data_IF_975431217102
#
_entry.id   IF_975431217102
#
_cell.length_a   1.000
_cell.length_b   1.000
_cell.length_c   1.000
_cell.angle_alpha   90.00
_cell.angle_beta   90.00
_cell.angle_gamma   90.00
#
_symmetry.space_group_name_H-M   'P 1'
#
loop_
_entity.id
_entity.type
_entity.pdbx_description
1 polymer ?
#
# COMPACT_ATOMS: atom_id res chain seq x y z
N UNK A 1 1.63 45.34 31.55
CA UNK A 1 1.60 45.08 30.47
C UNK A 1 2.09 44.73 29.23
N UNK A 2 3.67 45.18 29.22
CA UNK A 2 4.54 44.07 28.67
C UNK A 2 4.76 42.53 29.17
N UNK A 3 4.65 42.16 30.23
CA UNK A 3 4.50 40.92 30.49
C UNK A 3 3.84 39.99 29.85
N UNK A 4 2.17 40.36 29.96
CA UNK A 4 1.38 39.58 29.86
C UNK A 4 0.98 39.61 28.30
N UNK A 5 1.24 40.57 27.56
CA UNK A 5 2.11 40.27 25.69
C UNK A 5 3.08 39.17 25.77
N UNK A 6 4.05 39.38 26.62
CA UNK A 6 5.05 38.19 26.28
C UNK A 6 4.93 36.66 26.48
N UNK A 7 4.06 36.53 27.63
CA UNK A 7 3.35 35.40 27.72
C UNK A 7 2.41 34.82 26.94
N UNK A 8 1.30 35.69 26.39
CA UNK A 8 0.21 35.25 25.28
C UNK A 8 0.97 35.45 24.02
N UNK A 9 2.08 35.39 23.78
CA UNK A 9 3.19 35.50 22.39
C UNK A 9 3.62 34.07 22.54
N UNK A 10 3.83 33.74 23.39
CA UNK A 10 5.05 32.20 23.55
C UNK A 10 3.24 31.19 23.84
N UNK A 11 2.75 31.74 24.74
CA UNK A 11 1.51 30.82 24.46
C UNK A 11 0.56 30.54 23.05
N UNK A 12 0.88 31.33 22.14
CA UNK A 12 0.30 31.47 20.88
C UNK A 12 1.28 30.61 19.89
N UNK A 13 2.94 30.93 19.94
CA UNK A 13 4.18 30.06 19.08
C UNK A 13 3.98 28.95 19.71
N UNK A 14 3.78 28.05 21.25
CA UNK A 14 3.31 26.83 21.26
C UNK A 14 2.29 26.34 20.67
N UNK A 15 1.16 27.19 20.99
CA UNK A 15 -0.39 26.21 19.98
C UNK A 15 0.36 25.80 18.27
N UNK A 16 0.81 26.90 17.85
CA UNK A 16 1.09 27.24 16.38
C UNK A 16 1.74 25.91 16.16
N UNK A 17 3.12 25.48 17.21
CA UNK A 17 3.74 24.34 17.07
C UNK A 17 3.14 22.86 17.25
N UNK A 18 2.18 22.62 18.14
CA UNK A 18 1.32 21.95 18.74
C UNK A 18 0.36 21.13 17.48
N UNK A 19 -0.13 22.50 16.44
CA UNK A 19 -0.93 22.56 15.14
C UNK A 19 -0.55 21.83 14.42
N UNK A 20 1.11 22.24 13.88
CA UNK A 20 2.30 21.67 12.85
C UNK A 20 2.51 20.65 13.30
N UNK A 21 2.45 19.87 14.30
CA UNK A 21 2.81 18.60 14.34
C UNK A 21 1.90 17.75 13.88
N UNK A 22 1.99 17.48 13.02
CA UNK A 22 1.39 16.23 11.49
C UNK A 22 2.82 15.22 12.20
N UNK A 23 1.72 13.82 12.67
CA UNK A 23 1.97 12.54 12.96
C UNK A 23 2.05 12.02 11.58
N UNK A 24 2.51 11.70 11.04
CA UNK A 24 2.84 10.81 9.62
C UNK A 24 2.64 9.42 10.11
N UNK A 25 1.69 8.80 9.52
CA UNK A 25 0.89 7.09 9.97
C UNK A 25 1.72 6.70 8.80
N UNK A 26 2.63 6.35 8.32
CA UNK A 26 3.14 5.44 7.38
C UNK A 26 2.51 4.05 8.00
N UNK A 27 1.68 3.50 7.02
CA UNK A 27 1.17 2.02 6.66
C UNK A 27 2.11 1.80 5.68
N UNK A 28 3.25 0.62 6.69
CA UNK A 28 3.97 -0.13 5.90
C UNK A 28 3.24 -1.86 5.42
N UNK A 29 2.94 -1.70 4.35
CA UNK A 29 2.38 -2.28 3.39
C UNK A 29 3.19 -3.01 2.64
N UNK A 30 3.08 -4.53 3.13
CA UNK A 30 4.45 -5.26 1.99
C UNK A 30 3.39 -5.52 0.73
N UNK A 31 4.38 -5.50 -0.35
CA UNK A 31 3.76 -5.35 -1.73
C UNK A 31 4.55 -7.22 -2.07
N UNK A 32 3.56 -8.13 -2.67
CA UNK A 32 3.82 -9.40 -3.00
C UNK A 32 3.23 -9.49 -4.68
N UNK A 33 4.59 -9.28 -5.83
CA UNK A 33 4.10 -9.64 -6.84
C UNK A 33 3.67 -10.88 -7.37
N UNK A 34 2.85 -11.04 -7.93
CA UNK A 34 2.33 -12.09 -8.64
C UNK A 34 2.65 -12.28 -10.18
N UNK A 35 4.03 -12.51 -10.49
CA UNK A 35 4.76 -12.71 -11.96
C UNK A 35 3.86 -14.19 -11.97
N UNK A 36 3.14 -14.28 -13.30
CA UNK A 36 3.09 -15.72 -13.52
C UNK A 36 2.23 -16.06 -15.46
N UNK A 37 1.61 -16.77 -15.37
CA UNK A 37 0.77 -17.23 -16.40
C UNK A 37 -0.89 -17.31 -16.55
N UNK A 38 -1.17 -17.82 -17.29
CA UNK A 38 -2.37 -18.23 -17.47
C UNK A 38 -3.62 -18.97 -16.09
N UNK A 39 -2.70 -19.09 -15.04
CA UNK A 39 -3.06 -19.79 -14.30
C UNK A 39 -3.10 -19.19 -13.03
N UNK A 40 -2.31 -17.83 -13.14
CA UNK A 40 -2.58 -16.61 -12.17
C UNK A 40 -3.14 -15.94 -12.66
N UNK A 41 -3.08 -15.27 -13.75
CA UNK A 41 -4.08 -14.61 -14.51
C UNK A 41 -5.61 -14.77 -14.64
N UNK A 42 -6.32 -16.26 -14.20
CA UNK A 42 -7.08 -16.61 -13.84
C UNK A 42 -8.23 -16.77 -15.11
N UNK A 43 -7.53 -17.55 -16.21
CA UNK A 43 -8.46 -17.73 -17.84
C UNK A 43 -9.27 -18.24 -17.31
N UNK A 44 -10.28 -17.86 -18.11
CA UNK A 44 -11.48 -18.66 -17.83
C UNK A 44 -12.35 -18.72 -16.51
N UNK A 45 -11.94 -17.55 -15.56
CA UNK A 45 -12.33 -17.48 -14.36
C UNK A 45 -13.00 -16.17 -13.72
N UNK A 46 -14.23 -16.29 -13.09
CA UNK A 46 -14.36 -14.37 -13.09
C UNK A 46 -13.36 -14.45 -11.83
N UNK A 47 -12.97 -12.88 -12.09
CA UNK A 47 -12.11 -12.38 -10.92
C UNK A 47 -12.10 -12.45 -9.58
N UNK A 48 -13.40 -12.54 -8.63
CA UNK A 48 -13.79 -12.75 -7.28
C UNK A 48 -13.50 -14.10 -6.83
N UNK A 49 -13.30 -15.02 -8.20
CA UNK A 49 -12.89 -16.70 -7.85
C UNK A 49 -11.93 -17.17 -8.34
N UNK A 50 -11.12 -15.95 -8.59
CA UNK A 50 -9.24 -16.55 -8.95
C UNK A 50 -8.40 -16.50 -7.62
N UNK A 51 -7.65 -17.40 -7.51
CA UNK A 51 -6.80 -17.53 -6.07
C UNK A 51 -6.25 -16.03 -5.39
N UNK A 52 -5.91 -15.53 -6.99
CA UNK A 52 -4.89 -14.44 -5.85
C UNK A 52 -5.31 -12.71 -5.51
N UNK A 53 -7.27 -13.18 -5.86
CA UNK A 53 -7.98 -12.22 -5.47
C UNK A 53 -8.03 -12.93 -4.34
N UNK A 54 -8.62 -14.57 -4.22
CA UNK A 54 -9.18 -14.79 -3.09
C UNK A 54 -7.83 -14.74 -1.46
N UNK A 55 -6.64 -15.19 -2.13
CA UNK A 55 -5.35 -14.77 -0.99
C UNK A 55 -5.53 -13.58 -0.56
N UNK A 56 -5.58 -12.20 -1.61
CA UNK A 56 -6.19 -10.51 -0.93
C UNK A 56 -6.94 -10.66 0.04
N UNK A 57 -8.36 -11.30 -0.41
CA UNK A 57 -9.09 -11.49 0.70
C UNK A 57 -9.30 -12.15 1.91
N UNK A 58 -8.27 -13.01 1.82
CA UNK A 58 -7.41 -13.77 3.34
C UNK A 58 -6.49 -12.94 4.13
N UNK A 59 -5.71 -12.56 3.32
CA UNK A 59 -4.36 -10.75 3.89
C UNK A 59 -5.41 -10.10 4.54
N UNK A 60 -6.71 -9.49 3.86
CA UNK A 60 -7.34 -8.59 4.64
C UNK A 60 -8.14 -9.03 5.69
N UNK A 61 -8.74 -10.29 5.67
CA UNK A 61 -8.95 -11.01 6.64
C UNK A 61 -8.39 -11.16 8.06
N UNK A 62 -7.24 -11.69 7.65
CA UNK A 62 -6.20 -12.27 8.98
C UNK A 62 -5.48 -10.92 9.59
N UNK A 63 -5.92 -9.28 8.96
CA UNK A 63 -5.27 -8.62 9.40
C UNK A 63 -3.91 -8.21 8.78
N UNK A 64 -3.47 -9.21 7.57
CA UNK A 64 -2.16 -8.85 7.12
C UNK A 64 -2.20 -7.94 6.32
N UNK A 65 -0.94 -7.15 6.80
CA UNK A 65 -0.57 -5.84 5.59
C UNK A 65 0.54 -6.00 4.12
N UNK A 66 -0.46 -7.00 3.48
CA UNK A 66 0.17 -7.52 1.91
C UNK A 66 -0.58 -6.79 1.34
N UNK A 67 -0.22 -6.42 0.59
CA UNK A 67 -0.77 -6.14 -1.17
C UNK A 67 -0.32 -6.68 -2.12
N UNK A 68 -1.17 -7.29 -3.25
CA UNK A 68 -0.80 -8.32 -4.24
C UNK A 68 -1.14 -7.36 -5.74
N UNK A 69 -0.43 -7.25 -5.67
CA UNK A 69 0.38 -6.92 -7.55
C UNK A 69 0.47 -8.60 -8.08
N UNK A 70 -0.95 -8.59 -9.06
CA UNK A 70 -1.31 -9.07 -9.60
C UNK A 70 -0.43 -8.85 -11.05
N UNK A 71 0.72 -9.44 -12.05
CA UNK A 71 1.75 -8.64 -13.03
C UNK A 71 1.04 -10.11 -14.20
N UNK A 72 0.15 -11.23 -14.09
CA UNK A 72 0.16 -12.78 -14.61
C UNK A 72 -0.60 -12.01 -16.27
N UNK A 73 0.28 -12.73 -16.95
CA UNK A 73 -0.62 -12.91 -18.56
C UNK A 73 -1.10 -14.36 -19.19
N UNK A 74 -2.10 -14.19 -19.71
CA UNK A 74 -2.05 -15.70 -19.95
C UNK A 74 -1.33 -15.98 -21.14
N UNK A 75 -0.39 -17.20 -21.47
CA UNK A 75 0.12 -17.15 -22.66
C UNK A 75 1.57 -16.87 -22.19
N UNK A 76 1.72 -16.08 -20.91
CA UNK A 76 3.27 -15.86 -20.68
C UNK A 76 4.41 -16.92 -20.51
N UNK A 77 5.29 -16.65 -20.91
CA UNK A 77 6.31 -17.76 -20.98
C UNK A 77 7.85 -17.28 -20.22
N UNK A 78 8.43 -17.97 -19.80
CA UNK A 78 10.10 -17.42 -18.87
C UNK A 78 10.66 -16.42 -19.66
N UNK A 79 10.92 -16.53 -20.84
CA UNK A 79 11.63 -15.70 -21.64
C UNK A 79 11.09 -14.25 -21.68
N UNK A 80 9.72 -14.75 -22.01
CA UNK A 80 8.34 -13.32 -21.64
C UNK A 80 8.41 -12.17 -20.95
N UNK A 81 8.36 -13.22 -19.45
CA UNK A 81 8.45 -12.43 -18.11
C UNK A 81 9.69 -12.15 -17.42
N UNK A 82 10.58 -12.93 -18.09
CA UNK A 82 12.06 -12.18 -17.40
C UNK A 82 12.24 -10.87 -18.56
N UNK A 83 11.89 -10.38 -19.40
CA UNK A 83 11.82 -9.56 -20.68
C UNK A 83 11.46 -8.29 -19.83
N UNK A 84 9.89 -8.30 -19.05
CA UNK A 84 8.82 -6.98 -18.18
C UNK A 84 9.16 -7.33 -17.26
N UNK A 85 10.15 -8.14 -16.38
CA UNK A 85 10.13 -8.01 -14.88
C UNK A 85 11.18 -7.19 -14.54
N UNK A 86 12.60 -7.01 -15.77
CA UNK A 86 13.30 -6.10 -15.50
C UNK A 86 13.39 -4.48 -16.01
N UNK A 87 12.07 -3.83 -16.37
CA UNK A 87 11.77 -2.64 -16.66
C UNK A 87 10.80 -1.92 -15.56
#
# INVERSE_FOLDING_TARGET
MKIINLIKNKFATLLIFLVFSQTTLAEDYQKLLILGDSISAGYGISKELRWVETLQKLFVKEGEKVEIINASISGETTLGGFSRVSN
#
